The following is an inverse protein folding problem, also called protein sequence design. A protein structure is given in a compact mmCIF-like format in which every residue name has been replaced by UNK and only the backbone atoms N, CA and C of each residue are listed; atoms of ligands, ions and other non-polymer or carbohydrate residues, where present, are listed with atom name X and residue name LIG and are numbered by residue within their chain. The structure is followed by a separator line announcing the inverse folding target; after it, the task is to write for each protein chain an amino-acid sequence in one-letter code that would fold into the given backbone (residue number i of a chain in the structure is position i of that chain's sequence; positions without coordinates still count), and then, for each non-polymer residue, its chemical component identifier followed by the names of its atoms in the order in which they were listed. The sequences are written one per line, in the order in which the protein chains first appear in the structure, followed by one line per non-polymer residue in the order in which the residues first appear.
data_IF_121101254436
#
_entry.id   IF_121101254436
#
_cell.length_a   1.000
_cell.length_b   1.000
_cell.length_c   1.000
_cell.angle_alpha   90.00
_cell.angle_beta   90.00
_cell.angle_gamma   90.00
#
_symmetry.space_group_name_H-M   'P 1'
#
loop_
_entity.id
_entity.type
_entity.pdbx_description
1 polymer ?
#
# COMPACT_ATOMS: atom_id res chain seq x y z
N UNK A 1 25.09 -6.83 -10.42
CA UNK A 1 23.98 -6.23 -10.88
C UNK A 1 24.52 -4.66 -11.33
N UNK A 2 24.30 -4.92 -13.22
CA UNK A 2 25.15 -4.03 -13.62
C UNK A 2 24.44 -2.77 -13.65
N UNK A 3 25.20 -1.26 -12.97
CA UNK A 3 24.45 -0.10 -13.20
C UNK A 3 23.63 -0.16 -14.70
N UNK A 4 22.55 0.38 -14.80
CA UNK A 4 21.79 0.89 -16.01
C UNK A 4 22.56 2.38 -16.30
N UNK A 5 22.77 1.98 -17.81
CA UNK A 5 23.00 3.58 -18.03
C UNK A 5 22.17 4.98 -17.64
N UNK A 6 22.94 5.84 -17.65
CA UNK A 6 22.33 7.03 -17.25
C UNK A 6 20.99 7.71 -17.79
N UNK A 7 20.94 7.78 -19.10
CA UNK A 7 19.92 8.10 -20.13
C UNK A 7 18.78 6.91 -19.70
N UNK A 8 18.57 6.26 -19.05
CA UNK A 8 17.51 4.75 -19.15
C UNK A 8 17.00 5.07 -17.74
N UNK A 9 17.69 5.55 -17.06
CA UNK A 9 16.92 6.11 -15.59
C UNK A 9 16.49 7.98 -15.35
N UNK A 10 16.78 8.49 -16.58
CA UNK A 10 16.42 9.90 -16.73
C UNK A 10 14.97 10.15 -16.70
N UNK A 11 14.37 9.13 -17.76
CA UNK A 11 12.90 8.75 -18.17
C UNK A 11 12.15 7.97 -17.53
N UNK A 12 12.46 7.35 -16.48
CA UNK A 12 12.22 6.26 -15.37
C UNK A 12 11.90 6.43 -14.42
N UNK A 13 10.58 6.53 -13.82
CA UNK A 13 9.91 6.35 -12.48
C UNK A 13 10.16 5.35 -11.84
N UNK A 14 11.26 5.38 -10.73
CA UNK A 14 11.04 3.72 -9.84
C UNK A 14 10.17 4.29 -8.93
N UNK A 15 9.03 3.55 -8.60
CA UNK A 15 8.39 3.71 -7.05
C UNK A 15 8.82 2.65 -6.54
N UNK A 16 8.72 2.75 -4.82
CA UNK A 16 8.49 1.28 -4.02
C UNK A 16 7.33 1.28 -3.38
N UNK A 17 6.64 0.22 -3.53
CA UNK A 17 5.04 0.29 -3.43
C UNK A 17 4.91 -1.09 -2.22
N UNK A 18 4.38 -1.01 -1.13
CA UNK A 18 4.55 -0.80 0.34
C UNK A 18 2.96 -0.96 0.54
N UNK A 19 2.32 -1.90 1.31
CA UNK A 19 0.68 -1.68 2.44
C UNK A 19 0.76 -2.07 3.17
N UNK A 20 -0.05 -1.74 4.49
CA UNK A 20 -0.51 -2.51 5.26
C UNK A 20 0.58 -3.07 6.58
N UNK A 21 0.99 -2.21 6.55
CA UNK A 21 2.81 -2.19 7.60
C UNK A 21 2.25 -2.13 8.95
N UNK A 22 1.03 -1.41 9.74
CA UNK A 22 0.37 -1.85 10.92
C UNK A 22 1.08 -1.56 11.81
N UNK A 23 1.78 -0.15 11.92
CA UNK A 23 2.76 0.26 12.90
C UNK A 23 2.11 0.04 14.34
N UNK A 24 2.59 -0.07 15.28
CA UNK A 24 1.96 -0.76 16.59
C UNK A 24 1.54 -1.80 16.81
N UNK A 25 1.28 -2.56 15.79
CA UNK A 25 0.84 -4.15 16.18
C UNK A 25 1.20 -4.97 17.34
N UNK A 26 0.55 -5.40 18.48
CA UNK A 26 1.59 -5.98 19.08
C UNK A 26 2.54 -5.54 20.20
N UNK A 27 2.47 -3.70 20.27
CA UNK A 27 3.41 -3.21 20.83
C UNK A 27 3.56 -2.99 22.28
N UNK A 28 2.52 -3.74 23.13
CA UNK A 28 2.92 -4.89 24.23
C UNK A 28 3.41 -5.94 24.62
N UNK A 29 3.35 -6.63 23.29
CA UNK A 29 3.86 -8.22 23.24
C UNK A 29 5.34 -7.83 23.46
N UNK A 30 6.45 -9.25 24.49
CA UNK A 30 7.48 -9.01 24.94
C UNK A 30 8.49 -9.51 23.73
N UNK A 31 7.63 -10.38 22.97
CA UNK A 31 8.64 -10.87 22.01
C UNK A 31 8.44 -10.25 20.50
N UNK A 32 7.05 -9.68 20.30
CA UNK A 32 6.82 -9.04 19.11
C UNK A 32 6.38 -7.10 18.76
N UNK A 33 6.71 -7.07 19.81
CA UNK A 33 6.42 -5.77 19.91
C UNK A 33 7.48 -4.43 18.94
N UNK A 34 8.52 -5.23 18.52
CA UNK A 34 9.34 -4.73 17.46
C UNK A 34 9.53 -5.08 16.25
N UNK A 35 8.01 -6.04 15.44
CA UNK A 35 8.11 -6.52 14.48
C UNK A 35 7.65 -5.80 13.09
N UNK A 36 6.54 -5.32 13.11
CA UNK A 36 5.66 -3.86 13.16
C UNK A 36 6.88 -2.84 12.39
N UNK A 37 7.60 -2.49 13.49
CA UNK A 37 9.05 -1.00 13.41
C UNK A 37 10.19 -1.54 12.20
N UNK A 38 10.28 -3.16 12.33
CA UNK A 38 11.58 -3.07 11.95
C UNK A 38 11.14 -3.78 10.12
N UNK A 39 9.92 -4.23 10.03
CA UNK A 39 9.42 -4.49 8.70
C UNK A 39 9.33 -2.88 8.20
N UNK A 40 9.02 -2.02 8.62
CA UNK A 40 8.54 -0.71 8.03
C UNK A 40 10.04 -0.29 7.57
N UNK A 41 10.96 -0.20 9.17
CA UNK A 41 12.44 0.39 8.42
C UNK A 41 13.61 -0.47 7.05
N UNK A 42 12.84 -2.13 7.26
CA UNK A 42 13.57 -2.62 6.49
C UNK A 42 12.91 -1.87 4.97
N UNK A 43 11.35 -1.45 4.84
CA UNK A 43 11.10 -1.05 3.52
C UNK A 43 11.52 -0.08 3.20
N UNK A 44 11.75 1.25 4.08
CA UNK A 44 12.37 2.04 3.77
C UNK A 44 13.62 2.35 3.45
N UNK A 45 14.33 1.46 4.06
CA UNK A 45 16.17 0.92 3.85
C UNK A 45 16.15 0.14 2.60
N UNK A 46 15.23 -0.66 1.90
CA UNK A 46 15.32 -1.06 0.55
C UNK A 46 14.83 0.02 -0.47
N UNK A 47 14.12 0.89 0.19
CA UNK A 47 13.81 2.56 -0.93
C UNK A 47 14.61 3.14 -0.87
N UNK A 48 16.13 3.37 0.03
CA UNK A 48 17.35 3.86 -0.43
C UNK A 48 18.05 2.91 -1.28
N UNK A 49 17.82 1.34 -0.87
CA UNK A 49 19.20 0.82 -1.43
C UNK A 49 18.94 0.35 -2.79
N UNK A 50 17.44 0.85 -3.42
CA UNK A 50 17.15 0.54 -4.44
C UNK A 50 17.12 2.04 -5.49
N UNK A 51 17.85 2.77 -4.92
CA UNK A 51 17.82 4.43 -5.10
C UNK A 51 16.39 5.01 -5.84
N UNK A 52 15.04 4.12 -5.38
CA UNK A 52 13.72 4.84 -5.93
C UNK A 52 13.21 6.24 -5.82
N UNK A 53 12.46 6.84 -6.61
CA UNK A 53 11.87 7.92 -6.29
C UNK A 53 10.78 8.80 -5.50
N UNK A 54 10.32 7.59 -5.59
CA UNK A 54 9.27 7.84 -4.18
C UNK A 54 8.70 6.37 -3.91
N UNK A 55 8.16 6.52 -2.07
CA UNK A 55 7.48 5.09 -1.77
C UNK A 55 6.10 5.80 -1.82
N UNK A 56 5.01 4.36 -2.31
CA UNK A 56 4.24 4.56 -2.21
C UNK A 56 3.24 3.75 -1.35
N UNK A 57 2.29 4.04 -0.38
CA UNK A 57 2.13 3.45 0.79
C UNK A 57 0.16 3.49 0.62
N UNK A 58 -0.01 1.75 0.46
CA UNK A 58 -1.36 1.61 0.43
C UNK A 58 -2.61 1.58 1.56
N UNK A 59 -2.14 2.26 2.42
CA UNK A 59 -3.13 2.88 3.53
C UNK A 59 -2.40 1.72 4.91
N UNK A 60 -3.05 1.55 5.70
CA UNK A 60 -2.79 0.87 7.26
C UNK A 60 -1.70 1.17 7.39
N UNK A 61 -0.71 2.32 7.58
CA UNK A 61 0.62 2.93 7.84
C UNK A 61 0.77 2.51 9.62
N UNK A 62 -0.44 2.51 10.12
CA UNK A 62 -1.08 2.33 11.47
C UNK A 62 -1.71 1.39 11.56
N UNK A 63 -1.29 0.65 12.90
CA UNK A 63 -2.30 -0.33 12.82
C UNK A 63 -3.87 -0.11 14.42
N UNK A 64 -3.57 1.54 14.95
CA UNK A 64 -4.51 1.83 15.64
C UNK A 64 -5.04 3.30 14.99
N UNK A 65 -6.59 3.35 15.17
CA UNK A 65 -6.19 4.94 14.58
C UNK A 65 -5.85 6.31 15.28
N UNK A 66 -5.47 5.74 16.59
CA UNK A 66 -5.09 6.03 17.54
C UNK A 66 -3.23 5.90 17.95
N UNK A 67 -2.29 5.99 17.13
CA UNK A 67 -1.61 5.01 17.70
C UNK A 67 -0.83 5.44 18.92
N UNK A 68 -0.41 4.69 19.56
CA UNK A 68 0.40 5.16 21.12
C UNK A 68 1.71 5.92 20.87
N UNK A 69 1.94 6.62 21.76
CA UNK A 69 3.03 7.97 21.70
C UNK A 69 4.14 7.04 21.09
N UNK A 70 4.65 6.09 21.42
CA UNK A 70 5.45 5.24 21.22
C UNK A 70 5.74 4.90 19.83
N UNK A 71 4.83 4.58 19.25
CA UNK A 71 4.39 3.89 17.84
C UNK A 71 4.55 5.70 16.87
N UNK A 72 3.90 6.19 17.44
CA UNK A 72 4.11 7.43 16.36
C UNK A 72 5.89 8.16 16.24
N UNK A 73 6.37 8.61 17.44
CA UNK A 73 7.55 8.70 18.10
C UNK A 73 8.63 7.57 16.75
N UNK A 74 8.86 6.79 16.95
CA UNK A 74 9.03 5.64 16.05
C UNK A 74 8.62 5.74 14.73
N UNK A 75 7.67 5.64 14.39
CA UNK A 75 7.37 6.11 13.34
C UNK A 75 8.00 7.59 12.29
N UNK A 76 7.57 8.67 13.43
CA UNK A 76 8.62 9.92 12.94
C UNK A 76 10.45 9.52 12.59
N UNK A 77 10.65 9.02 13.58
CA UNK A 77 11.86 8.36 13.56
C UNK A 77 12.54 7.84 12.77
N UNK A 78 12.07 6.86 11.86
CA UNK A 78 12.23 5.73 10.29
C UNK A 78 11.97 7.03 9.67
N UNK A 79 10.97 7.33 9.46
CA UNK A 79 10.74 8.50 8.29
C UNK A 79 11.83 9.44 7.99
N UNK A 80 12.21 10.25 9.48
CA UNK A 80 13.02 10.93 9.17
C UNK A 80 14.54 10.62 8.99
N UNK A 81 14.69 9.64 9.11
CA UNK A 81 16.16 8.47 9.02
C UNK A 81 16.33 8.27 7.64
N UNK A 82 15.20 8.08 6.88
CA UNK A 82 15.42 7.43 5.55
C UNK A 82 14.69 8.91 4.38
N UNK A 83 14.13 9.70 4.86
CA UNK A 83 13.19 10.29 3.69
C UNK A 83 14.03 11.48 3.92
N UNK A 84 14.17 12.08 4.63
CA UNK A 84 15.32 13.49 5.05
C UNK A 84 16.62 13.49 4.66
N UNK A 85 16.64 14.21 3.23
CA UNK A 85 18.20 14.10 3.03
C UNK A 85 18.73 14.70 1.57
N UNK A 86 19.91 15.27 1.56
CA UNK A 86 20.47 15.65 0.05
C UNK A 86 20.21 15.30 -1.22
N UNK A 87 19.47 14.27 -1.19
CA UNK A 87 19.33 13.79 -2.31
C UNK A 87 18.22 14.60 -3.32
N UNK A 88 18.51 15.29 -4.50
CA UNK A 88 17.60 15.71 -5.11
C UNK A 88 16.49 15.28 -5.78
N UNK A 89 15.39 15.61 -5.17
CA UNK A 89 13.94 14.82 -6.50
C UNK A 89 13.90 14.85 -7.85
N UNK A 90 13.90 14.08 -8.67
CA UNK A 90 13.94 13.82 -9.89
C UNK A 90 13.10 14.26 -10.81
N UNK A 91 11.64 13.96 -9.99
CA UNK A 91 10.15 14.66 -10.84
C UNK A 91 9.49 15.34 -10.19
N UNK A 92 8.62 15.99 -11.11
CA UNK A 92 7.78 17.11 -10.78
C UNK A 92 6.44 16.51 -10.15
N UNK A 93 5.31 17.43 -9.33
CA UNK A 93 4.00 17.70 -9.66
C UNK A 93 3.36 18.53 -10.47
N UNK A 94 2.56 18.23 -11.25
CA UNK A 94 2.05 19.40 -12.36
C UNK A 94 0.77 19.63 -12.40
N UNK A 95 0.03 18.76 -11.83
CA UNK A 95 -1.25 19.12 -11.48
C UNK A 95 -1.80 20.21 -9.95
N UNK A 96 -3.14 20.69 -10.00
CA UNK A 96 -3.05 21.55 -8.93
C UNK A 96 -3.35 20.81 -7.82
N UNK A 97 -2.06 21.02 -6.95
CA UNK A 97 -1.67 20.29 -5.80
C UNK A 97 -2.61 20.35 -4.51
N UNK A 98 -3.20 21.43 -4.48
CA UNK A 98 -4.20 22.05 -3.03
C UNK A 98 -5.63 21.02 -3.40
N UNK A 99 -5.72 20.17 -4.66
CA UNK A 99 -7.31 19.26 -4.70
C UNK A 99 -6.26 17.88 -4.23
N UNK A 100 -4.99 17.69 -3.66
CA UNK A 100 -4.57 16.57 -3.52
C UNK A 100 -4.66 16.48 -2.14
N UNK A 101 -3.67 17.80 -1.29
CA UNK A 101 -3.26 17.75 -0.12
C UNK A 101 -3.72 18.68 0.46
N UNK A 102 -5.03 18.61 1.15
CA UNK A 102 -5.67 19.21 1.62
C UNK A 102 -5.01 19.77 3.35
N UNK A 103 -3.99 19.46 3.58
CA UNK A 103 -2.83 20.27 4.45
C UNK A 103 -2.76 22.00 4.58
N UNK A 104 -2.80 22.45 5.39
CA UNK A 104 -2.43 24.04 5.32
C UNK A 104 -1.27 24.53 4.11
N UNK A 105 -0.41 24.04 3.88
CA UNK A 105 0.66 23.73 3.03
C UNK A 105 0.49 23.52 1.59
N UNK A 106 -0.48 22.73 1.33
CA UNK A 106 -1.19 22.59 0.01
C UNK A 106 -0.10 21.83 -1.26
N UNK A 107 0.95 21.39 -1.06
CA UNK A 107 1.93 21.02 -2.06
C UNK A 107 2.47 19.86 -1.33
N UNK A 108 3.45 19.13 -2.26
CA UNK A 108 4.20 18.29 -2.17
C UNK A 108 5.84 18.59 -0.96
N UNK A 109 5.88 17.54 0.32
CA UNK A 109 6.68 17.92 0.94
C UNK A 109 7.87 18.01 0.37
N UNK A 110 8.55 17.84 -0.91
CA UNK A 110 10.01 17.75 -1.09
C UNK A 110 9.87 19.49 -1.95
N UNK A 111 9.20 20.05 -2.02
CA UNK A 111 8.70 21.55 -2.27
C UNK A 111 8.71 22.71 -1.24
N UNK A 112 8.75 22.28 0.30
CA UNK A 112 8.51 22.85 1.02
C UNK A 112 10.41 23.45 1.73
N UNK A 113 10.16 24.92 1.25
CA UNK A 113 11.71 25.39 1.20
C UNK A 113 12.96 25.17 2.59
N UNK A 114 11.66 24.95 3.67
CA UNK A 114 12.56 24.48 4.96
C UNK A 114 12.71 22.61 5.16
N UNK A 115 12.73 21.95 4.69
CA UNK A 115 12.77 20.89 4.45
C UNK A 115 13.26 20.76 3.30
N UNK A 116 14.80 19.39 3.64
CA UNK A 116 15.53 18.78 2.71
C UNK A 116 15.11 17.07 2.55
N UNK A 117 13.96 16.95 1.43
CA UNK A 117 13.42 15.70 1.43
C UNK A 117 14.05 15.08 -0.25
N UNK A 118 14.40 14.07 0.43
CA UNK A 118 15.28 13.55 -0.45
C UNK A 118 14.45 11.60 -0.54
N UNK A 119 13.43 11.11 0.07
CA UNK A 119 12.78 10.21 -0.52
C UNK A 119 11.22 11.24 -0.26
N UNK A 120 11.02 11.46 -0.98
CA UNK A 120 9.10 11.60 -1.35
C UNK A 120 8.20 10.49 -0.68
N UNK A 121 7.43 10.29 0.15
CA UNK A 121 6.46 9.02 0.27
C UNK A 121 4.84 9.76 0.17
N UNK A 122 4.37 8.81 -0.62
CA UNK A 122 3.34 9.02 -0.62
C UNK A 122 2.06 8.24 -0.64
N UNK A 123 0.89 8.35 1.05
CA UNK A 123 -0.20 7.43 1.42
C UNK A 123 -1.27 7.75 1.18
N UNK A 124 -2.08 6.80 0.77
CA UNK A 124 -3.78 7.16 1.40
C UNK A 124 -3.47 6.31 2.92
N UNK A 125 -4.75 6.45 3.30
CA UNK A 125 -5.56 5.92 4.41
C UNK A 125 -6.12 4.55 4.36
N UNK A 126 -5.79 3.58 4.96
CA UNK A 126 -6.39 2.38 5.30
C UNK A 126 -7.80 2.59 6.48
N UNK A 127 -8.32 1.23 6.92
CA UNK A 127 -8.83 0.74 7.62
C UNK A 127 -9.41 1.40 9.12
N UNK A 128 -7.51 1.25 9.20
CA UNK A 128 -6.99 1.33 10.94
C UNK A 128 -6.33 2.64 11.04
N UNK A 129 -6.29 3.26 10.03
CA UNK A 129 -6.02 4.46 10.12
C UNK A 129 -6.68 5.83 9.57
N UNK A 130 -7.94 5.72 9.62
CA UNK A 130 -8.84 6.27 9.08
C UNK A 130 -9.36 7.68 9.24
N UNK A 131 -9.68 8.60 8.59
CA UNK A 131 -10.13 9.89 9.34
C UNK A 131 -11.36 9.73 9.93
N UNK A 132 -10.91 10.47 11.36
CA UNK A 132 -12.17 10.47 12.67
C UNK A 132 -11.96 11.79 13.60
N UNK A 133 -13.50 11.43 14.32
CA UNK A 133 -13.79 12.56 15.03
C UNK A 133 -14.00 13.79 14.34
N UNK A 134 -14.46 14.72 15.18
CA UNK A 134 -15.34 16.20 14.89
C UNK A 134 -14.49 16.65 13.24
N UNK A 135 -12.84 16.57 13.44
CA UNK A 135 -11.94 17.20 12.72
C UNK A 135 -12.00 16.35 11.39
N UNK A 136 -11.87 15.00 11.55
CA UNK A 136 -11.69 14.14 10.33
C UNK A 136 -10.73 14.29 10.12
N UNK A 137 -9.29 13.59 11.36
CA UNK A 137 -8.20 13.83 11.12
C UNK A 137 -7.74 12.19 11.00
N UNK A 138 -6.74 11.67 9.95
CA UNK A 138 -6.07 10.52 10.37
C UNK A 138 -5.11 10.27 11.43
N UNK A 139 -4.61 9.45 12.06
CA UNK A 139 -3.15 9.35 11.87
C UNK A 139 -1.94 10.04 11.15
N UNK A 140 -2.23 9.54 10.14
CA UNK A 140 -1.36 10.20 8.41
C UNK A 140 -1.21 11.23 8.48
N UNK A 141 -2.24 12.15 9.03
CA UNK A 141 -3.05 14.13 8.92
C UNK A 141 -1.57 14.68 9.97
N UNK A 142 -0.74 13.83 10.79
CA UNK A 142 0.07 14.41 11.58
C UNK A 142 1.31 14.23 11.22
N UNK A 143 1.94 13.31 10.42
CA UNK A 143 2.77 12.88 9.63
C UNK A 143 2.70 14.05 8.67
N UNK A 144 2.01 13.98 7.58
CA UNK A 144 1.81 15.31 6.62
C UNK A 144 2.38 16.71 6.86
N UNK A 145 1.53 16.66 8.23
CA UNK A 145 1.68 18.23 8.85
C UNK A 145 3.19 18.39 9.37
N UNK A 146 3.62 17.22 9.69
CA UNK A 146 5.47 16.83 10.24
C UNK A 146 6.10 17.03 8.78
N UNK A 147 5.62 17.47 7.32
CA UNK A 147 5.85 17.64 6.50
C UNK A 147 6.94 16.13 5.96
N UNK A 148 6.78 14.91 6.39
CA UNK A 148 7.53 13.62 6.47
C UNK A 148 6.78 12.72 5.90
N UNK A 149 5.21 12.76 4.86
CA UNK A 149 4.76 12.22 3.84
C UNK A 149 3.86 13.17 3.24
N UNK A 150 3.16 12.50 2.43
CA UNK A 150 2.62 13.50 1.18
C UNK A 150 1.02 12.56 1.50
N UNK A 151 0.24 13.18 2.10
CA UNK A 151 -1.08 12.13 2.19
C UNK A 151 -1.96 12.66 1.08
N UNK A 152 -2.56 11.61 0.02
CA UNK A 152 -3.72 11.89 -0.96
C UNK A 152 -4.94 10.86 -0.61
N UNK A 153 -5.38 11.19 -1.79
CA UNK A 153 -6.96 10.00 -1.88
C UNK A 153 -7.66 10.06 -0.42
N UNK A 154 -7.96 11.06 0.50
CA UNK A 154 -8.97 11.53 1.69
C UNK A 154 -9.89 12.24 0.48
N UNK A 155 -10.69 11.64 1.13
CA UNK A 155 -11.97 11.82 -0.41
C UNK A 155 -13.25 12.75 1.13
N UNK A 156 -13.37 13.31 0.26
CA UNK A 156 -14.46 14.56 0.53
C UNK A 156 -16.18 14.09 -0.10
N UNK A 157 -16.74 13.07 1.13
CA UNK A 157 -17.99 13.22 0.75
C UNK A 157 -19.06 13.93 0.49
N UNK A 158 -19.47 14.33 -0.42
CA UNK A 158 -20.34 14.71 -0.55
C UNK A 158 -22.01 14.63 -1.26
N UNK A 159 -22.91 15.40 -1.11
CA UNK A 159 -24.39 14.78 -1.48
C UNK A 159 -24.84 14.32 -0.83
N UNK A 160 -26.16 13.58 -0.91
CA UNK A 160 -27.46 13.63 0.23
C UNK A 160 -27.08 11.45 -0.49
N UNK A 161 -27.82 10.62 0.64
CA UNK A 161 -27.83 9.27 0.55
C UNK A 161 -26.45 8.59 0.96
N UNK A 162 -26.19 7.75 -1.16
CA UNK A 162 -24.92 7.23 -0.62
C UNK A 162 -23.63 7.91 -0.98
N UNK A 163 -23.89 9.67 -0.94
CA UNK A 163 -23.02 10.31 -1.63
C UNK A 163 -22.30 10.45 -2.79
N UNK A 164 -21.75 11.38 -3.05
CA UNK A 164 -20.53 11.16 -3.75
C UNK A 164 -18.93 11.23 -3.96
N UNK A 165 -18.53 11.37 -4.78
CA UNK A 165 -16.58 11.22 -4.10
C UNK A 165 -16.66 11.73 -5.90
N UNK A 166 -15.61 12.23 -5.83
CA UNK A 166 -14.23 12.88 -7.10
C UNK A 166 -12.97 12.77 -7.36
N UNK A 167 -12.73 11.75 -7.97
CA UNK A 167 -11.04 11.64 -7.82
C UNK A 167 -10.13 12.31 -8.63
N UNK A 168 -9.56 13.08 -7.96
CA UNK A 168 -8.23 13.98 -8.63
C UNK A 168 -6.94 13.03 -9.08
N UNK A 169 -6.46 12.99 -10.04
CA UNK A 169 -5.22 12.17 -10.32
C UNK A 169 -3.92 13.43 -9.83
N UNK A 170 -3.16 13.00 -8.88
CA UNK A 170 -1.56 13.87 -8.61
C UNK A 170 -0.84 13.22 -9.97
N UNK A 171 -0.61 14.72 -10.84
CA UNK A 171 0.23 14.28 -12.65
C UNK A 171 1.77 14.07 -12.21
N UNK A 172 2.23 13.75 -12.15
CA UNK A 172 3.88 13.70 -12.14
C UNK A 172 4.67 13.55 -13.79
N UNK A 173 5.42 14.24 -13.45
CA UNK A 173 6.37 13.87 -15.07
C UNK A 173 7.78 13.71 -14.22
N UNK A 174 8.24 13.04 -14.55
CA UNK A 174 10.27 12.40 -14.73
C UNK A 174 10.52 12.35 -16.19
N UNK A 175 11.19 13.21 -16.75
CA UNK A 175 11.58 13.51 -18.49
C UNK A 175 10.43 13.13 -18.85
N UNK A 176 10.40 12.33 -19.87
CA UNK A 176 9.68 12.01 -20.88
C UNK A 176 8.31 11.03 -20.76
N UNK A 177 8.47 11.05 -19.45
CA UNK A 177 7.50 9.80 -18.58
C UNK A 177 6.45 10.55 -17.80
N UNK A 178 5.10 9.94 -17.88
CA UNK A 178 4.20 10.90 -17.13
C UNK A 178 3.17 9.82 -16.87
N UNK A 179 2.92 10.37 -15.50
CA UNK A 179 2.34 9.68 -14.66
C UNK A 179 0.95 9.86 -14.16
N UNK A 180 -0.43 9.35 -13.89
CA UNK A 180 -1.71 9.48 -13.66
C UNK A 180 -1.70 9.12 -11.77
N UNK A 181 -1.39 9.83 -11.07
CA UNK A 181 -1.72 8.56 -9.86
C UNK A 181 -2.57 9.21 -9.27
N UNK A 182 -3.66 8.33 -8.87
CA UNK A 182 -5.10 8.30 -8.13
C UNK A 182 -4.96 7.68 -6.57
N UNK A 183 -5.66 8.12 -5.90
CA UNK A 183 -6.07 7.57 -4.88
C UNK A 183 -7.16 7.81 -4.27
N UNK A 184 -7.70 6.49 -3.19
CA UNK A 184 -9.15 6.12 -2.50
C UNK A 184 -8.27 5.61 -1.55
N UNK A 185 -8.59 6.62 -0.27
CA UNK A 185 -8.10 6.02 1.15
C UNK A 185 -9.62 5.32 1.51
N UNK A 186 -9.12 4.47 2.57
CA UNK A 186 -10.80 3.54 2.70
C UNK A 186 -11.94 3.85 2.92
N UNK A 187 -12.95 3.67 2.47
CA UNK A 187 -14.43 4.03 2.73
C UNK A 187 -15.37 2.72 2.96
N UNK A 188 -15.83 2.42 3.61
CA UNK A 188 -16.60 1.39 4.12
C UNK A 188 -17.07 0.54 2.83
N UNK A 189 -16.39 -0.48 2.70
CA UNK A 189 -17.14 -1.18 1.62
C UNK A 189 -18.71 -0.83 1.18
N UNK A 190 -19.17 -1.71 2.00
CA UNK A 190 -20.61 -1.57 1.68
C UNK A 190 -21.30 -0.37 0.76
N UNK A 191 -20.83 0.86 1.31
CA UNK A 191 -21.41 2.30 1.04
C UNK A 191 -20.38 2.35 -0.53
N UNK A 192 -19.33 1.98 -0.60
CA UNK A 192 -18.17 2.46 -1.70
C UNK A 192 -18.60 1.82 -2.64
N UNK A 193 -19.08 0.28 -2.38
CA UNK A 193 -20.14 -1.06 -3.66
C UNK A 193 -21.07 -0.14 -3.85
N UNK A 194 -22.38 0.33 -3.24
CA UNK A 194 -22.87 1.19 -3.71
C UNK A 194 -22.77 2.33 -4.71
N UNK A 195 -21.87 3.40 -4.01
CA UNK A 195 -21.62 4.37 -5.18
C UNK A 195 -21.03 3.50 -6.11
N UNK A 196 -20.17 2.83 -6.39
CA UNK A 196 -19.84 2.02 -7.63
C UNK A 196 -21.21 1.76 -9.03
N UNK A 197 -21.94 1.21 -8.32
CA UNK A 197 -23.41 1.13 -8.59
C UNK A 197 -24.45 2.04 -8.85
N UNK A 198 -24.17 3.12 -8.48
CA UNK A 198 -25.20 4.40 -8.41
C UNK A 198 -24.56 5.36 -9.51
N UNK A 199 -25.48 5.73 -10.81
CA UNK A 199 -24.89 6.73 -11.69
C UNK A 199 -24.23 8.03 -10.67
N UNK A 200 -22.91 8.12 -11.81
CA UNK A 200 -22.57 9.80 -11.35
C UNK A 200 -22.01 10.11 -9.69
N UNK A 201 -21.94 8.74 -8.67
CA UNK A 201 -21.31 9.01 -7.56
C UNK A 201 -19.98 8.64 -7.48
N UNK A 202 -19.47 8.25 -7.96
CA UNK A 202 -17.85 8.02 -8.05
C UNK A 202 -17.61 9.18 -9.61
N UNK A 203 -16.37 10.18 -9.45
CA UNK A 203 -16.47 10.88 -10.85
C UNK A 203 -14.68 10.47 -10.78
N UNK A 204 -14.29 10.63 -11.97
CA UNK A 204 -12.98 10.24 -12.17
C UNK A 204 -12.44 11.27 -13.34
N UNK A 205 -11.44 12.46 -12.57
CA UNK A 205 -11.09 13.39 -13.35
C UNK A 205 -9.52 13.43 -14.15
N UNK A 206 -9.66 13.20 -15.37
CA UNK A 206 -8.76 12.92 -16.28
C UNK A 206 -8.23 14.16 -16.34
N UNK A 207 -6.47 14.32 -17.17
CA UNK A 207 -5.77 15.44 -17.65
C UNK A 207 -6.50 15.42 -18.73
N UNK A 208 -6.33 16.89 -18.62
CA UNK A 208 -6.98 17.12 -19.92
C UNK A 208 -5.65 17.37 -21.41
N UNK A 209 -5.57 16.88 -22.49
CA UNK A 209 -4.84 16.80 -23.53
C UNK A 209 -3.63 18.55 -23.84
N UNK A 210 -2.88 18.37 -23.37
CA UNK A 210 -2.22 19.69 -23.84
C UNK A 210 -1.07 19.43 -24.87
N UNK A 211 -0.59 20.45 -25.36
CA UNK A 211 0.67 20.60 -26.41
C UNK A 211 2.22 20.03 -25.81
N UNK A 212 2.39 18.55 -26.73
CA UNK A 212 2.95 17.76 -26.04
C UNK A 212 2.83 16.66 -25.05
N UNK A 213 1.80 16.31 -24.65
CA UNK A 213 0.88 16.01 -23.65
C UNK A 213 -0.52 15.50 -23.85
N UNK A 214 -0.50 14.10 -24.85
CA UNK A 214 -2.29 13.61 -25.06
C UNK A 214 -2.92 12.88 -23.32
N UNK A 215 -3.79 12.51 -23.27
CA UNK A 215 -4.09 12.02 -22.64
C UNK A 215 -3.88 10.24 -22.39
N UNK A 216 -3.49 10.12 -23.57
CA UNK A 216 -3.11 8.53 -23.72
C UNK A 216 -1.44 8.21 -23.46
N UNK A 217 -0.70 9.75 -22.97
CA UNK A 217 0.38 9.28 -22.51
C UNK A 217 0.79 9.46 -21.07
N UNK A 218 -0.35 9.51 -20.23
CA UNK A 218 -0.30 9.60 -19.21
C UNK A 218 -0.29 8.10 -18.43
N UNK A 219 0.82 7.34 -17.77
CA UNK A 219 0.44 5.94 -17.56
C UNK A 219 -0.42 5.99 -15.96
N UNK A 220 -1.80 5.64 -15.96
CA UNK A 220 -2.97 5.52 -14.63
C UNK A 220 -2.92 4.96 -13.41
N UNK A 221 -2.31 5.04 -12.41
CA UNK A 221 -2.12 4.25 -11.36
C UNK A 221 -3.43 4.59 -10.60
N UNK A 222 -3.98 3.36 -10.12
CA UNK A 222 -4.92 3.52 -9.05
C UNK A 222 -4.05 2.95 -7.53
N UNK A 223 -4.03 3.93 -6.48
CA UNK A 223 -4.06 2.91 -5.17
C UNK A 223 -5.88 3.21 -4.15
N UNK A 224 -5.94 2.01 -4.13
CA UNK A 224 -7.00 1.98 -3.23
C UNK A 224 -6.94 0.63 -2.00
N UNK A 225 -7.54 1.00 -0.84
CA UNK A 225 -7.60 0.09 0.10
C UNK A 225 -9.21 -0.43 0.67
N UNK A 226 -9.54 -1.28 0.14
CA UNK A 226 -10.82 -2.26 0.07
C UNK A 226 -11.09 -3.24 -0.04
N UNK A 227 -11.56 -4.41 0.72
CA UNK A 227 -11.89 -5.51 0.43
C UNK A 227 -12.21 -5.79 -0.98
N UNK A 228 -11.13 -7.20 -1.26
CA UNK A 228 -11.22 -7.65 -2.74
C UNK A 228 -12.55 -8.81 -2.52
N UNK A 229 -12.69 -8.68 -3.92
CA UNK A 229 -14.10 -9.79 -3.68
C UNK A 229 -13.59 -11.17 -3.56
N UNK A 230 -13.76 -12.15 -1.95
CA UNK A 230 -13.67 -13.55 -1.91
C UNK A 230 -14.85 -14.39 -1.49
N UNK A 231 -15.81 -13.76 -1.02
CA UNK A 231 -16.82 -14.60 -0.59
C UNK A 231 -18.08 -13.68 -0.43
N UNK A 232 -18.35 -12.48 0.02
CA UNK A 232 -19.32 -11.40 -0.22
C UNK A 232 -19.24 -9.86 -0.85
N UNK A 233 -20.18 -10.19 -1.64
CA UNK A 233 -19.74 -9.17 -2.99
C UNK A 233 -21.02 -7.51 -2.50
N UNK A 234 -21.57 -7.90 -1.45
CA UNK A 234 -21.64 -6.77 -0.81
C UNK A 234 -20.72 -5.79 -0.03
N UNK A 235 -20.01 -6.30 0.40
CA UNK A 235 -18.43 -6.17 1.47
C UNK A 235 -17.03 -5.93 0.85
N UNK A 236 -17.27 -5.41 -0.61
CA UNK A 236 -15.96 -5.56 -1.38
C UNK A 236 -16.18 -4.95 -2.48
N UNK A 237 -15.49 -4.96 -3.27
CA UNK A 237 -15.08 -3.85 -4.68
C UNK A 237 -14.59 -5.13 -5.27
N UNK A 238 -15.72 -5.11 -6.68
CA UNK A 238 -15.53 -6.04 -7.45
C UNK A 238 -14.29 -5.29 -8.52
N UNK A 239 -13.34 -5.72 -9.40
CA UNK A 239 -12.37 -4.99 -10.22
C UNK A 239 -13.09 -4.37 -11.21
N UNK A 240 -13.96 -4.92 -11.84
CA UNK A 240 -15.15 -4.74 -12.81
C UNK A 240 -15.59 -3.09 -13.00
N UNK A 241 -15.31 -2.36 -11.49
CA UNK A 241 -16.24 -1.41 -11.36
C UNK A 241 -15.11 -0.46 -11.43
N UNK A 242 -14.16 -0.52 -11.26
CA UNK A 242 -13.01 0.20 -12.06
C UNK A 242 -12.55 0.80 -13.19
N UNK A 243 -12.38 1.93 -13.74
CA UNK A 243 -12.54 2.74 -15.15
C UNK A 243 -11.54 1.64 -15.64
N UNK A 244 -11.54 1.42 -17.19
CA UNK A 244 -10.54 0.48 -17.99
C UNK A 244 -9.76 1.90 -18.64
N UNK A 245 -9.63 2.96 -18.27
CA UNK A 245 -8.56 3.46 -18.91
C UNK A 245 -7.44 3.88 -17.78
N UNK A 246 -7.09 2.68 -16.61
CA UNK A 246 -6.58 2.38 -15.67
C UNK A 246 -5.44 1.85 -16.53
N UNK A 247 -4.38 1.75 -15.76
CA UNK A 247 -3.29 0.56 -16.44
C UNK A 247 -2.73 -0.16 -15.20
N UNK A 248 -2.54 0.19 -13.69
CA UNK A 248 -1.94 -0.44 -13.01
C UNK A 248 -2.73 -0.05 -11.36
N UNK A 249 -3.50 -0.84 -10.65
CA UNK A 249 -3.95 -0.88 -9.49
C UNK A 249 -3.08 -1.69 -8.73
N UNK A 250 -2.69 -0.81 -7.40
CA UNK A 250 -2.56 -0.97 -6.03
C UNK A 250 -3.70 -1.39 -5.22
N UNK A 251 -3.76 -2.64 -4.98
CA UNK A 251 -4.89 -3.06 -3.68
C UNK A 251 -3.92 -2.81 -2.51
N UNK A 252 -4.15 -2.02 -1.54
CA UNK A 252 -4.57 -2.65 -0.26
C UNK A 252 -5.37 -3.18 0.59
N UNK A 253 -5.22 -3.44 2.11
CA UNK A 253 -6.46 -3.75 2.75
C UNK A 253 -5.86 -5.40 2.73
N UNK A 254 -5.94 -6.10 1.92
CA UNK A 254 -5.89 -7.51 1.48
C UNK A 254 -4.31 -7.85 2.03
N UNK A 255 -4.07 -9.06 3.34
CA UNK A 255 -2.60 -9.24 3.77
C UNK A 255 -2.13 -10.19 3.09
N UNK A 256 -2.70 -10.79 2.34
CA UNK A 256 -2.01 -12.30 1.61
C UNK A 256 -1.23 -11.44 0.62
N UNK A 257 -0.01 -11.57 0.69
CA UNK A 257 0.96 -11.32 -0.54
C UNK A 257 1.18 -12.06 -1.76
N UNK A 258 -0.17 -11.51 -2.92
CA UNK A 258 -0.15 -11.87 -4.40
C UNK A 258 0.76 -10.62 -4.95
N UNK A 259 2.17 -10.34 -5.06
CA UNK A 259 2.60 -9.65 -5.20
C UNK A 259 2.93 -9.13 -6.57
N UNK A 260 2.70 -10.22 -7.50
CA UNK A 260 3.02 -10.34 -8.76
C UNK A 260 1.70 -9.78 -9.76
N UNK A 261 1.98 -8.83 -10.35
CA UNK A 261 1.26 -8.36 -11.05
C UNK A 261 -0.08 -9.02 -12.07
N UNK A 262 -1.40 -9.09 -11.53
CA UNK A 262 -2.28 -9.59 -12.52
C UNK A 262 -3.06 -9.18 -13.50
N UNK A 263 -3.19 -9.71 -14.73
CA UNK A 263 -4.34 -8.86 -15.33
C UNK A 263 -5.25 -9.24 -15.20
N UNK A 264 -6.57 -8.28 -14.96
CA UNK A 264 -7.83 -8.44 -15.00
C UNK A 264 -8.67 -8.23 -16.46
N UNK A 265 -9.30 -9.45 -16.78
CA UNK A 265 -9.63 -9.97 -17.96
C UNK A 265 -10.76 -9.10 -18.96
N UNK A 266 -10.20 -8.70 -19.56
CA UNK A 266 -10.85 -7.43 -20.60
C UNK A 266 -10.88 -6.08 -20.00
N UNK A 267 -10.48 -6.04 -18.77
CA UNK A 267 -10.36 -4.44 -18.27
C UNK A 267 -9.28 -3.78 -18.51
N UNK A 268 -7.81 -4.12 -19.30
CA UNK A 268 -6.62 -3.54 -20.01
C UNK A 268 -5.82 -2.81 -18.84
N UNK A 269 -6.24 -3.22 -17.73
CA UNK A 269 -5.02 -2.93 -16.05
C UNK A 269 -4.26 -4.30 -15.64
N UNK A 270 -3.69 -4.14 -14.73
CA UNK A 270 -3.35 -5.17 -13.69
C UNK A 270 -3.27 -4.56 -12.55
N UNK A 271 -3.39 -5.82 -11.57
CA UNK A 271 -3.66 -5.59 -10.03
C UNK A 271 -2.34 -5.93 -9.40
N UNK A 272 -1.90 -5.54 -8.40
CA UNK A 272 -0.82 -6.28 -7.45
C UNK A 272 -1.44 -5.66 -6.24
N UNK A 273 -1.12 -7.39 -5.56
CA UNK A 273 -1.82 -7.20 -3.66
C UNK A 273 -0.86 -7.21 -3.02
N UNK A 274 0.22 -6.05 -2.84
CA UNK A 274 1.30 -6.56 -2.01
C UNK A 274 1.45 -6.95 -1.09
N UNK A 275 0.21 -7.20 0.18
CA UNK A 275 -0.22 -7.82 1.51
C UNK A 275 0.55 -7.34 2.10
N UNK A 276 0.08 -7.45 3.81
CA UNK A 276 0.74 -6.82 4.86
C UNK A 276 2.16 -7.02 4.88
N UNK A 277 3.22 -5.88 6.07
CA UNK A 277 4.37 -6.55 6.21
C UNK A 277 4.62 -7.14 7.77
N UNK A 278 3.86 -7.08 8.09
CA UNK A 278 3.66 -7.91 8.93
C UNK A 278 2.26 -8.88 9.32
N UNK A 279 2.55 -10.16 10.40
CA UNK A 279 1.29 -11.10 10.11
C UNK A 279 0.19 -10.59 11.49
N UNK A 280 -1.02 -10.05 10.88
CA UNK A 280 -1.95 -8.89 12.22
C UNK A 280 -2.79 -10.55 12.31
N UNK A 281 -3.16 -11.26 11.57
CA UNK A 281 -3.83 -12.78 12.32
C UNK A 281 -3.02 -14.11 12.01
N UNK A 282 -3.39 -14.96 11.95
CA UNK A 282 -2.90 -16.46 12.39
C UNK A 282 -3.77 -17.67 11.01
N UNK A 283 -3.80 -17.27 9.82
CA UNK A 283 -4.71 -17.56 8.71
C UNK A 283 -3.26 -17.94 7.83
N UNK A 284 -4.14 -18.45 6.58
CA UNK A 284 -3.20 -19.33 5.65
C UNK A 284 -2.47 -17.85 4.95
N UNK A 285 -3.46 -17.08 4.23
CA UNK A 285 -2.87 -16.49 3.44
C UNK A 285 -1.89 -15.21 4.04
N UNK A 286 -1.94 -15.47 5.32
CA UNK A 286 -0.51 -14.53 6.49
C UNK A 286 0.88 -15.11 6.46
N UNK A 287 0.23 -16.65 6.21
CA UNK A 287 1.71 -17.03 6.20
C UNK A 287 2.91 -17.07 4.86
N UNK A 288 2.21 -16.57 3.87
CA UNK A 288 2.91 -16.16 2.96
C UNK A 288 3.96 -15.22 2.78
N UNK A 289 5.02 -15.83 2.66
CA UNK A 289 6.27 -14.82 2.16
C UNK A 289 5.89 -13.27 1.42
N UNK A 290 6.11 -12.15 2.85
CA UNK A 290 5.98 -11.19 2.58
C UNK A 290 6.60 -10.34 1.74
N UNK A 291 6.34 -9.45 1.16
CA UNK A 291 6.97 -8.45 -0.07
C UNK A 291 6.40 -7.03 -0.55
N UNK A 292 7.93 -6.56 -1.04
CA UNK A 292 7.28 -5.13 -1.66
C UNK A 292 8.18 -4.97 -3.08
N UNK A 293 7.27 -4.35 -4.01
CA UNK A 293 7.08 -4.39 -5.15
C UNK A 293 8.12 -2.81 -5.50
N UNK A 294 9.13 -3.30 -6.51
CA UNK A 294 9.89 -1.59 -7.10
C UNK A 294 9.18 -2.41 -8.57
N UNK A 295 8.19 -0.99 -8.71
CA UNK A 295 7.67 -0.66 -9.77
C UNK A 295 8.35 0.48 -11.01
N UNK A 296 9.20 -0.12 -12.09
CA UNK A 296 9.49 0.96 -12.92
C UNK A 296 8.63 1.42 -14.15
N UNK A 297 8.56 2.67 -14.54
CA UNK A 297 7.70 3.07 -15.39
C UNK A 297 8.34 3.62 -16.84
N UNK A 298 8.50 3.16 -17.66
CA UNK A 298 8.86 4.23 -18.42
C UNK A 298 8.04 4.55 -19.92
N UNK A 299 7.61 5.92 -20.02
CA UNK A 299 6.38 6.21 -20.68
C UNK A 299 5.00 5.50 -20.52
N UNK A 300 4.70 4.43 -21.04
CA UNK A 300 2.95 3.59 -21.12
C UNK A 300 3.62 2.24 -20.38
N UNK A 301 5.24 1.95 -20.52
CA UNK A 301 5.03 0.53 -20.23
C UNK A 301 5.62 0.72 -18.54
N UNK A 302 5.96 -0.36 -17.72
CA UNK A 302 6.11 -0.39 -16.59
C UNK A 302 6.82 -2.32 -16.20
N UNK A 303 8.34 -2.33 -15.61
CA UNK A 303 8.52 -3.34 -15.33
C UNK A 303 8.23 -3.53 -13.73
N UNK A 304 7.17 -4.65 -13.12
CA UNK A 304 7.83 -5.46 -11.77
C UNK A 304 8.77 -5.96 -11.44
N UNK A 305 8.97 -5.26 -9.92
CA UNK A 305 10.64 -6.70 -9.46
C UNK A 305 9.68 -6.79 -8.00
N UNK A 306 9.42 -7.86 -7.67
CA UNK A 306 9.35 -8.25 -6.43
C UNK A 306 10.52 -8.44 -5.39
N UNK A 307 10.44 -7.85 -4.05
CA UNK A 307 11.69 -7.85 -3.01
C UNK A 307 11.09 -8.28 -2.06
N UNK A 308 11.38 -9.27 -1.50
CA UNK A 308 11.22 -9.93 -0.01
C UNK A 308 11.65 -9.34 1.29
N UNK A 309 10.89 -9.28 2.06
CA UNK A 309 10.97 -8.66 3.56
C UNK A 309 11.76 -9.86 4.33
N UNK A 310 13.02 -9.36 4.46
CA UNK A 310 13.78 -10.43 5.47
C UNK A 310 13.85 -10.30 7.25
N UNK A 311 13.09 -9.12 7.47
CA UNK A 311 13.11 -8.67 8.79
C UNK A 311 11.43 -9.29 9.44
N UNK A 312 10.98 -9.78 8.63
CA UNK A 312 9.62 -10.28 8.59
C UNK A 312 9.58 -11.49 9.75
N UNK A 313 8.98 -11.82 10.54
CA UNK A 313 8.78 -13.52 11.22
C UNK A 313 8.57 -14.12 10.62
N UNK A 314 9.54 -15.20 10.70
CA UNK A 314 9.00 -16.72 10.11
C UNK A 314 7.38 -16.96 10.47
N UNK A 315 6.75 -17.04 9.80
CA UNK A 315 4.98 -18.30 9.88
C UNK A 315 4.59 -18.70 9.47
N UNK A 316 4.76 -20.09 9.96
CA UNK A 316 4.40 -21.44 9.10
C UNK A 316 2.90 -21.52 9.60
N UNK A 317 2.13 -21.75 8.97
CA UNK A 317 0.44 -23.34 8.79
C UNK A 317 0.73 -24.12 8.13
N UNK A 318 -0.31 -24.78 9.16
CA UNK A 318 -0.92 -26.52 8.44
C UNK A 318 -2.35 -26.56 8.76
N UNK A 319 -3.19 -27.09 8.37
CA UNK A 319 -4.30 -27.90 8.40
C UNK A 319 -4.57 -28.80 8.63
N UNK A 320 -5.04 -29.45 9.45
CA UNK A 320 -4.52 -31.09 9.46
C UNK A 320 -6.13 -31.26 10.24
N UNK A 321 -6.51 -32.18 9.08
CA UNK A 321 -8.53 -33.19 9.39
C UNK A 321 -8.29 -34.29 9.85
N UNK A 322 -8.51 -34.55 10.77
CA UNK A 322 -8.07 -35.44 12.04
C UNK A 322 -8.63 -36.67 11.52
N UNK A 323 -9.75 -36.59 10.58
CA UNK A 323 -10.68 -37.99 9.89
C UNK A 323 -9.81 -38.24 8.89
N UNK A 324 -8.88 -37.90 8.29
CA UNK A 324 -8.06 -38.30 7.29
C UNK A 324 -6.71 -38.55 7.19
N UNK A 325 -6.02 -38.69 8.74
CA UNK A 325 -5.17 -39.22 8.92
C UNK A 325 -5.36 -40.57 9.33
N UNK A 326 -4.52 -41.89 8.59
CA UNK A 326 -4.87 -42.72 8.52
C UNK A 326 -3.99 -43.46 10.05
N UNK A 327 -3.11 -42.87 10.56
CA UNK A 327 -2.32 -43.24 11.50
C UNK A 327 -2.27 -42.68 13.11
N UNK A 328 -3.56 -42.08 12.72
CA UNK A 328 -3.75 -41.41 14.34
C UNK A 328 -5.85 -41.85 14.61
N UNK A 329 -5.61 -42.43 15.84
CA UNK A 329 -6.72 -42.76 16.59
C UNK A 329 -7.48 -41.78 16.77
N UNK A 330 -8.32 -41.07 16.47
CA UNK A 330 -8.99 -40.32 16.73
C UNK A 330 -9.75 -40.29 17.74
N UNK A 331 -9.92 -41.33 18.52
CA UNK A 331 -10.51 -41.23 20.18
C UNK A 331 -9.31 -41.46 21.53
N UNK A 332 -7.94 -41.85 20.95
CA UNK A 332 -7.25 -41.89 21.78
C UNK A 332 -6.10 -40.39 21.76
N UNK A 333 -6.34 -40.18 22.85
CA UNK A 333 -5.76 -38.63 23.24
C UNK A 333 -4.28 -38.55 23.37
N UNK A 334 -3.86 -39.96 23.41
CA UNK A 334 -2.19 -40.17 23.23
C UNK A 334 -1.75 -39.86 21.81
N UNK A 335 -2.57 -40.65 21.15
CA UNK A 335 -2.28 -40.77 19.83
C UNK A 335 -2.11 -39.57 18.60
N UNK A 336 -3.36 -38.42 18.88
CA UNK A 336 -3.61 -37.37 18.82
C UNK A 336 -2.25 -36.36 19.17
N UNK A 337 -1.73 -36.71 20.27
CA UNK A 337 -0.82 -35.79 20.62
C UNK A 337 0.87 -35.87 20.46
N UNK A 338 0.75 -37.17 20.01
CA UNK A 338 2.00 -37.73 19.44
C UNK A 338 2.02 -37.54 18.49
N UNK A 339 1.25 -37.15 17.02
CA UNK A 339 0.81 -36.64 15.66
C UNK A 339 1.03 -35.44 15.82
N UNK A 340 0.35 -34.36 16.63
CA UNK A 340 0.45 -33.11 16.40
C UNK A 340 1.89 -33.03 17.15
N UNK A 341 2.49 -33.22 17.38
CA UNK A 341 3.88 -33.08 18.16
C UNK A 341 4.80 -33.27 17.17
N UNK A 342 4.63 -34.37 16.33
CA UNK A 342 5.63 -34.95 14.97
C UNK A 342 5.59 -33.67 14.34
N UNK A 343 4.50 -32.63 13.87
CA UNK A 343 3.71 -32.14 13.16
C UNK A 343 4.65 -30.94 13.35
N UNK A 344 4.21 -30.30 14.14
CA UNK A 344 4.79 -29.23 14.72
C UNK A 344 6.26 -29.17 14.81
N UNK A 345 6.92 -30.24 15.27
CA UNK A 345 8.11 -30.51 15.44
C UNK A 345 8.81 -30.30 13.41
N UNK A 346 8.23 -31.06 12.70
CA UNK A 346 8.09 -31.32 11.17
C UNK A 346 8.35 -30.07 10.30
N UNK A 347 7.00 -29.16 10.76
CA UNK A 347 7.10 -27.88 10.90
C UNK A 347 8.25 -26.47 11.01
N UNK A 348 9.22 -26.97 12.04
CA UNK A 348 10.12 -26.28 12.87
C UNK A 348 11.19 -26.57 12.25
N UNK A 349 11.71 -27.64 11.96
CA UNK A 349 12.47 -28.03 10.94
C UNK A 349 13.02 -27.97 9.57
N UNK A 350 11.64 -27.65 9.19
CA UNK A 350 11.88 -27.32 7.54
C UNK A 350 12.00 -25.33 7.12
N UNK A 351 12.29 -24.50 8.88
CA UNK A 351 12.55 -23.27 8.88
C UNK A 351 13.84 -22.86 9.68
N UNK A 352 14.98 -24.25 9.56
CA UNK A 352 16.44 -23.91 10.20
C UNK A 352 16.99 -23.77 8.94
#
# INVERSE_FOLDING_TARGET
MGDLPREDTANMLRVLVATDCHLGYMEKDEIRRHDSFQAFEEICSIAEQKQVDLLLLGGDLFHENKPSRSTLVKAIEILRHHCLNDKPVQFQVVSDQTLNFANAFGHVNYEDPNFNVGLPVFSIHGNHDDPAGVDNLSAVDILSACNLLNYFGKMALEGSGVGQITLYPILIKKGSTAVALYGLGNIRDERLNRMFQTPHAVQWMRPESQEGCQVSDWFNILVLHQNRVKTNPKNAINEHFLPRFLDFVVWGHEHECLIDPQEVPGMGFHITQPGSSVATSLIDGESKPKHVLLLEIKGNQYRPTKIPLTSVRPFVYEEIVLKDETDVDPNDQNSVLEHLDKVVNLISQNFQ
#
